data_IF_684313352022
#
_entry.id   IF_684313352022
#
_cell.length_a   1.000
_cell.length_b   1.000
_cell.length_c   1.000
_cell.angle_alpha   90.00
_cell.angle_beta   90.00
_cell.angle_gamma   90.00
#
_symmetry.space_group_name_H-M   'P 1'
#
loop_
_entity.id
_entity.type
_entity.pdbx_description
1 polymer ?
#
# COMPACT_ATOMS: atom_id res chain seq x y z
N UNK A 1 -7.82 -4.66 -22.50
CA UNK A 1 -7.35 -4.62 -21.26
C UNK A 1 -6.61 -5.81 -21.43
N UNK A 2 -5.06 -5.45 -21.34
CA UNK A 2 -3.97 -6.59 -21.25
C UNK A 2 -3.73 -7.72 -19.97
N UNK A 3 -3.64 -8.53 -20.37
CA UNK A 3 -3.57 -9.68 -19.54
C UNK A 3 -2.48 -9.46 -18.08
N UNK A 4 -1.74 -8.60 -18.59
CA UNK A 4 -0.88 -8.70 -17.82
C UNK A 4 -0.69 -7.72 -16.90
N UNK A 5 -2.44 -6.63 -16.60
CA UNK A 5 -2.84 -5.90 -16.18
C UNK A 5 -3.60 -6.27 -14.56
N UNK A 6 -4.23 -7.59 -15.45
CA UNK A 6 -5.12 -7.98 -15.08
C UNK A 6 -4.33 -8.91 -13.33
N UNK A 7 -3.49 -9.57 -14.23
CA UNK A 7 -2.22 -10.15 -12.53
C UNK A 7 -2.05 -9.37 -11.91
N UNK A 8 -1.17 -7.83 -12.02
CA UNK A 8 -0.29 -6.87 -11.66
C UNK A 8 -1.44 -6.35 -10.52
N UNK A 9 -2.67 -6.22 -10.83
CA UNK A 9 -4.11 -5.93 -10.37
C UNK A 9 -4.36 -6.49 -9.32
N UNK A 10 -4.36 -8.01 -9.67
CA UNK A 10 -4.79 -9.55 -8.64
C UNK A 10 -3.41 -9.38 -7.68
N UNK A 11 -2.94 -9.36 -8.19
CA UNK A 11 -1.34 -9.48 -6.97
C UNK A 11 -1.10 -8.37 -6.01
N UNK A 12 -1.39 -7.33 -6.63
CA UNK A 12 -1.06 -5.99 -5.39
C UNK A 12 -2.46 -5.56 -4.77
N UNK A 13 -3.67 -6.25 -5.30
CA UNK A 13 -4.91 -6.25 -4.92
C UNK A 13 -4.69 -6.97 -2.94
N UNK A 14 -4.26 -8.33 -3.38
CA UNK A 14 -3.66 -9.43 -2.29
C UNK A 14 -2.95 -8.81 -1.54
N UNK A 15 -2.02 -8.14 -2.18
CA UNK A 15 -1.13 -7.77 -1.01
C UNK A 15 -1.00 -6.29 0.00
N UNK A 16 -2.07 -5.38 -0.84
CA UNK A 16 -2.96 -4.79 -0.65
C UNK A 16 -4.02 -5.16 1.44
N UNK A 17 -4.71 -6.42 0.69
CA UNK A 17 -5.36 -6.63 1.51
C UNK A 17 -4.80 -7.47 2.45
N UNK A 18 -3.44 -8.12 2.53
CA UNK A 18 -3.52 -8.72 3.48
C UNK A 18 -2.27 -7.85 4.24
N UNK A 19 -1.79 -6.76 3.79
CA UNK A 19 -1.12 -5.84 4.34
C UNK A 19 -2.03 -5.14 5.70
N UNK A 20 -3.07 -4.64 4.65
CA UNK A 20 -4.40 -3.54 6.19
C UNK A 20 -4.66 -4.84 7.18
N UNK A 21 -4.72 -6.29 6.98
CA UNK A 21 -4.86 -7.09 8.12
C UNK A 21 -3.75 -7.24 9.01
N UNK A 22 -2.12 -7.22 8.74
CA UNK A 22 -1.44 -6.97 9.55
C UNK A 22 -1.45 -5.77 10.60
N UNK A 23 -1.49 -4.85 9.98
CA UNK A 23 -1.96 -3.76 9.90
C UNK A 23 -2.98 -3.14 11.00
N UNK A 24 -3.58 -3.88 11.08
CA UNK A 24 -5.26 -3.94 12.30
C UNK A 24 -5.65 -2.32 11.51
N UNK A 25 -5.95 -2.23 10.33
CA UNK A 25 -6.46 -1.08 9.89
C UNK A 25 -6.45 -0.96 8.28
N UNK A 26 -7.67 -0.40 7.79
CA UNK A 26 -7.70 -0.10 6.25
C UNK A 26 -6.92 1.50 6.53
N UNK A 27 -6.17 1.30 4.85
CA UNK A 27 -5.21 2.63 5.09
C UNK A 27 -5.64 3.97 5.54
N UNK A 28 -7.47 3.99 5.38
CA UNK A 28 -7.66 5.89 5.24
C UNK A 28 -7.75 5.57 7.03
N UNK A 29 -8.30 4.55 8.26
CA UNK A 29 -8.27 4.35 9.70
C UNK A 29 -6.79 4.83 10.32
N UNK A 30 -5.69 3.86 9.80
CA UNK A 30 -4.55 3.97 10.40
C UNK A 30 -3.99 5.42 10.31
N UNK A 31 -4.13 5.89 8.98
CA UNK A 31 -3.82 7.29 8.57
C UNK A 31 -4.78 8.23 9.85
N UNK A 32 -5.95 8.21 9.59
CA UNK A 32 -6.56 9.30 10.63
C UNK A 32 -6.62 9.09 11.89
N UNK A 33 -6.13 7.65 12.49
CA UNK A 33 -6.33 7.17 14.16
C UNK A 33 -4.78 7.56 14.57
N UNK A 34 -3.63 7.20 13.67
CA UNK A 34 -2.29 6.90 13.76
C UNK A 34 -1.87 8.03 13.94
N UNK A 35 -1.92 8.75 12.64
CA UNK A 35 -1.37 10.27 12.29
C UNK A 35 -1.51 11.33 13.26
N UNK A 36 -3.36 11.73 13.13
CA UNK A 36 -4.07 12.73 14.03
C UNK A 36 -3.53 12.33 15.24
N UNK A 37 -3.59 11.59 16.18
CA UNK A 37 -3.32 11.34 17.59
C UNK A 37 -1.67 10.99 17.73
N UNK A 38 -0.79 11.81 16.63
CA UNK A 38 0.79 11.96 16.64
C UNK A 38 1.59 10.25 17.24
N UNK A 39 0.74 9.32 16.66
CA UNK A 39 1.35 8.08 17.64
C UNK A 39 2.39 7.42 16.42
N UNK A 40 3.93 6.80 16.94
CA UNK A 40 4.54 5.99 16.65
C UNK A 40 4.48 5.08 15.46
N UNK A 41 3.47 4.43 15.56
CA UNK A 41 3.08 3.25 14.71
C UNK A 41 2.14 4.08 13.43
N UNK A 42 1.27 4.99 13.65
CA UNK A 42 0.80 5.51 12.46
C UNK A 42 1.72 6.43 11.67
N UNK A 43 2.78 6.89 12.19
CA UNK A 43 4.47 7.37 11.50
C UNK A 43 4.79 6.22 10.67
N UNK A 44 5.47 4.76 11.36
CA UNK A 44 6.13 4.13 10.69
C UNK A 44 5.02 3.36 9.71
N UNK A 45 3.92 3.40 9.67
CA UNK A 45 2.76 2.91 9.01
C UNK A 45 3.01 3.91 7.71
N UNK A 46 2.61 5.33 7.84
CA UNK A 46 2.84 6.16 6.42
C UNK A 46 4.48 6.18 6.14
N UNK A 47 5.15 6.07 6.64
CA UNK A 47 6.58 6.06 5.76
C UNK A 47 6.40 4.72 4.93
N UNK A 48 6.40 3.88 6.15
CA UNK A 48 6.09 1.66 4.95
C UNK A 48 5.49 1.87 3.63
N UNK A 49 4.25 2.68 3.67
CA UNK A 49 3.13 3.23 2.73
C UNK A 49 3.73 4.08 1.37
N UNK A 50 4.50 4.86 2.16
CA UNK A 50 5.17 5.38 0.97
C UNK A 50 6.03 5.53 0.24
N UNK A 51 7.17 4.83 0.80
CA UNK A 51 7.82 3.97 0.29
C UNK A 51 7.51 2.71 -0.42
N UNK A 52 5.95 1.92 -0.25
CA UNK A 52 5.97 1.11 -1.10
C UNK A 52 5.42 1.58 -1.98
N UNK A 53 4.53 2.57 -2.12
CA UNK A 53 3.70 3.47 -3.13
C UNK A 53 5.53 3.90 -4.33
N UNK A 54 6.28 4.48 -3.76
CA UNK A 54 7.38 4.87 -4.95
C UNK A 54 8.09 3.50 -5.41
N UNK A 55 8.17 2.40 -4.91
CA UNK A 55 8.55 1.53 -5.02
C UNK A 55 7.37 0.83 -6.37
N UNK A 56 6.44 0.73 -5.90
CA UNK A 56 5.16 -0.21 -6.59
C UNK A 56 4.96 0.97 -8.09
N UNK A 57 5.07 2.37 -7.57
CA UNK A 57 4.95 3.15 -9.12
C UNK A 57 6.41 2.55 -10.10
N UNK A 58 7.13 2.65 -9.53
CA UNK A 58 8.45 2.41 -10.36
C UNK A 58 8.11 0.76 -10.90
N UNK A 59 8.13 0.35 -10.32
CA UNK A 59 7.81 -1.54 -10.89
C UNK A 59 6.86 -1.73 -12.16
N UNK A 60 5.70 -1.00 -11.46
CA UNK A 60 4.48 -0.97 -12.54
C UNK A 60 5.12 -0.09 -14.34
N UNK A 61 5.61 1.12 -13.52
CA UNK A 61 6.25 1.71 -14.67
C UNK A 61 7.16 1.25 -16.12
N UNK A 62 7.85 -0.15 -15.35
CA UNK A 62 9.01 -0.92 -16.19
C UNK A 62 8.71 -2.24 -16.49
N UNK A 63 7.05 -2.56 -15.88
CA UNK A 63 5.99 -3.74 -16.32
C UNK A 63 5.20 -3.58 -17.10
N UNK A 64 4.58 -2.63 -17.24
CA UNK A 64 3.20 -1.53 -18.36
C UNK A 64 4.34 -1.09 -19.15
N UNK A 65 5.33 -0.02 -19.44
CA UNK A 65 5.93 0.29 -20.80
C UNK A 65 6.84 -0.71 -21.12
#
# INVERSE_FOLDING_TARGET
ISFKLIVVSLVGGLMLGYGSRIAYGCNIGAFFSGVSSASLSGWVWFISAFIGNIVGTRIKKRMLY
#
